data_IF_301276279159
#
_entry.id   IF_301276279159
#
_cell.length_a   1.000
_cell.length_b   1.000
_cell.length_c   1.000
_cell.angle_alpha   90.00
_cell.angle_beta   90.00
_cell.angle_gamma   90.00
#
_symmetry.space_group_name_H-M   'P 1'
#
loop_
_entity.id
_entity.type
_entity.pdbx_description
1 polymer ?
#
# COMPACT_ATOMS: atom_id res chain seq x y z
N UNK A 1 2.23 11.64 40.05
CA UNK A 1 1.81 10.85 38.56
C UNK A 1 2.84 11.79 37.65
N UNK A 2 3.78 11.34 37.29
CA UNK A 2 4.69 12.22 36.51
C UNK A 2 4.16 11.64 34.79
N UNK A 3 3.61 13.08 34.28
CA UNK A 3 2.86 13.17 32.87
C UNK A 3 4.25 12.72 31.74
N UNK A 4 5.24 12.33 31.66
CA UNK A 4 6.61 11.64 30.86
C UNK A 4 5.17 11.28 29.79
N UNK A 5 5.32 12.15 28.54
CA UNK A 5 4.35 11.56 27.39
C UNK A 5 6.01 11.29 26.99
N UNK A 6 5.73 10.09 26.41
CA UNK A 6 6.73 9.60 25.23
C UNK A 6 6.69 9.94 23.70
N UNK A 7 7.68 11.50 24.13
CA UNK A 7 7.70 12.48 23.06
C UNK A 7 9.68 12.71 22.61
N UNK A 8 10.40 11.67 23.18
CA UNK A 8 11.89 11.44 23.13
C UNK A 8 11.72 10.32 21.83
N UNK A 9 12.00 10.61 20.31
CA UNK A 9 12.41 10.25 19.51
C UNK A 9 13.60 9.13 20.01
N UNK A 10 13.37 7.97 20.50
CA UNK A 10 14.34 6.89 20.55
C UNK A 10 15.44 6.68 19.10
N UNK A 11 15.42 7.13 18.55
CA UNK A 11 16.32 7.49 17.28
C UNK A 11 16.85 8.31 17.04
N UNK A 12 18.39 8.58 16.71
CA UNK A 12 19.48 9.01 16.35
C UNK A 12 19.18 10.02 15.24
N UNK A 13 19.33 10.94 15.18
CA UNK A 13 18.73 12.68 14.25
C UNK A 13 19.30 11.80 12.77
N UNK A 14 18.39 11.20 11.79
CA UNK A 14 18.71 10.66 10.38
C UNK A 14 19.17 11.94 9.94
N UNK A 15 20.70 11.95 9.67
CA UNK A 15 21.09 13.65 8.82
C UNK A 15 21.38 12.81 7.43
N UNK A 16 20.15 12.92 6.52
CA UNK A 16 19.75 12.96 5.45
C UNK A 16 20.99 13.53 4.44
N UNK A 17 21.79 12.83 3.42
CA UNK A 17 22.81 14.25 2.47
C UNK A 17 21.73 14.43 1.36
N UNK A 18 22.33 15.38 0.85
CA UNK A 18 21.80 15.71 -0.74
C UNK A 18 21.36 14.64 -1.38
N UNK A 19 22.51 13.43 -1.76
CA UNK A 19 22.60 12.35 -2.70
C UNK A 19 21.26 11.50 -1.97
N UNK A 20 21.16 11.50 -0.44
CA UNK A 20 19.61 10.09 -0.35
C UNK A 20 18.69 10.77 -0.41
N UNK A 21 18.42 12.62 -0.17
CA UNK A 21 17.21 12.70 -0.62
C UNK A 21 16.33 12.69 -2.01
N UNK A 22 17.47 12.37 -3.08
CA UNK A 22 17.58 12.78 -4.05
C UNK A 22 17.25 11.26 -4.96
N UNK A 23 17.51 10.31 -4.04
CA UNK A 23 17.48 8.78 -3.67
C UNK A 23 16.15 8.60 -3.56
N UNK A 24 15.60 9.18 -1.95
CA UNK A 24 14.73 8.85 -1.63
C UNK A 24 13.17 9.40 -2.54
N UNK A 25 13.70 10.60 -3.50
CA UNK A 25 12.79 11.03 -4.26
C UNK A 25 12.43 9.96 -5.52
N UNK A 26 13.61 9.81 -6.40
CA UNK A 26 13.52 8.50 -7.18
C UNK A 26 12.82 7.50 -6.90
N UNK A 27 12.92 6.64 -5.31
CA UNK A 27 12.05 6.02 -5.26
C UNK A 27 10.71 6.06 -5.00
N UNK A 28 10.34 7.42 -4.48
CA UNK A 28 9.10 7.44 -4.19
C UNK A 28 8.45 8.51 -5.57
N UNK A 29 8.78 8.62 -6.82
CA UNK A 29 8.58 8.43 -7.69
C UNK A 29 8.19 6.91 -8.35
N UNK A 30 9.23 5.81 -8.42
CA UNK A 30 8.69 4.73 -8.62
C UNK A 30 7.65 4.33 -8.73
N UNK A 31 7.70 4.42 -7.34
CA UNK A 31 6.58 4.23 -6.56
C UNK A 31 5.13 4.40 -6.89
N UNK A 32 4.86 5.64 -6.96
CA UNK A 32 4.08 6.71 -7.46
C UNK A 32 3.81 6.35 -8.70
N UNK A 33 4.65 6.45 -9.82
CA UNK A 33 4.09 5.84 -11.29
C UNK A 33 3.69 4.56 -11.42
N UNK A 34 4.58 3.30 -10.57
CA UNK A 34 3.99 2.13 -10.50
C UNK A 34 2.80 1.85 -10.27
N UNK A 35 1.71 2.59 -9.20
CA UNK A 35 1.05 2.30 -8.80
C UNK A 35 -0.32 3.50 -9.53
N UNK A 36 0.09 4.68 -9.97
CA UNK A 36 -0.59 5.54 -11.21
C UNK A 36 -0.94 4.38 -12.71
N UNK A 37 -0.01 3.77 -13.33
CA UNK A 37 0.00 2.85 -14.13
C UNK A 37 -1.52 1.47 -13.72
N UNK A 38 -0.94 1.07 -11.92
CA UNK A 38 -2.03 0.02 -11.95
C UNK A 38 -3.46 0.79 -11.76
N UNK A 39 -3.36 2.03 -11.36
CA UNK A 39 -4.53 2.68 -11.36
C UNK A 39 -5.33 3.20 -12.63
N UNK A 40 -4.70 3.40 -13.52
CA UNK A 40 -4.78 3.71 -14.76
C UNK A 40 -5.89 2.40 -15.86
N UNK A 41 -5.15 1.24 -15.67
CA UNK A 41 -5.35 -0.24 -15.83
C UNK A 41 -6.55 -0.20 -15.34
N UNK A 42 -6.85 0.01 -13.85
CA UNK A 42 -8.21 -0.10 -13.22
C UNK A 42 -9.21 0.69 -13.42
N UNK A 43 -9.10 1.69 -14.22
CA UNK A 43 -10.23 2.56 -14.39
C UNK A 43 -10.26 2.19 -15.86
N UNK A 44 -9.45 1.64 -16.72
CA UNK A 44 -9.89 0.71 -18.52
C UNK A 44 -10.73 -0.04 -18.29
N UNK A 45 -10.29 -0.94 -17.21
CA UNK A 45 -11.14 -2.19 -16.78
C UNK A 45 -12.69 -1.99 -16.52
N UNK A 46 -13.11 -0.61 -16.14
CA UNK A 46 -14.36 -0.46 -15.52
C UNK A 46 -14.69 -0.33 -14.00
N UNK A 47 -13.39 -0.33 -12.93
CA UNK A 47 -13.19 -0.70 -11.85
C UNK A 47 -13.56 -2.29 -11.42
N UNK A 48 -13.58 -3.02 -12.17
CA UNK A 48 -13.85 -4.40 -12.18
C UNK A 48 -13.04 -4.79 -11.49
N UNK A 49 -13.03 -6.03 -10.11
CA UNK A 49 -12.06 -6.33 -9.71
C UNK A 49 -11.90 -8.17 -9.86
N UNK A 50 -10.76 -8.43 -10.67
CA UNK A 50 -10.77 -9.73 -10.76
C UNK A 50 -10.53 -10.96 -9.74
N UNK A 51 -12.19 -11.85 -9.17
CA UNK A 51 -12.26 -12.41 -8.42
C UNK A 51 -11.66 -14.00 -8.32
N UNK A 52 -10.96 -14.24 -9.73
CA UNK A 52 -9.81 -15.36 -9.72
C UNK A 52 -8.83 -15.08 -9.20
N UNK A 53 -8.28 -13.74 -9.42
CA UNK A 53 -7.04 -13.57 -8.31
C UNK A 53 -7.19 -12.91 -7.48
N UNK A 54 -8.18 -12.37 -6.86
CA UNK A 54 -8.45 -12.00 -5.18
C UNK A 54 -9.87 -12.32 -4.64
N UNK A 55 -9.72 -12.77 -3.32
CA UNK A 55 -11.27 -13.13 -2.32
C UNK A 55 -11.62 -12.17 -1.78
N UNK A 56 -12.71 -11.64 -1.77
CA UNK A 56 -13.53 -10.86 -0.93
C UNK A 56 -13.49 -11.41 0.18
N UNK A 57 -12.98 -10.47 1.31
CA UNK A 57 -12.64 -10.72 2.66
C UNK A 57 -13.62 -10.16 3.98
N UNK A 58 -13.84 -8.72 3.52
CA UNK A 58 -14.96 -8.32 4.55
C UNK A 58 -15.68 -6.52 3.59
N UNK A 59 -16.61 -6.39 4.51
CA UNK A 59 -17.35 -5.33 3.57
C UNK A 59 -17.15 -4.26 4.60
N UNK A 60 -16.94 -3.15 4.47
CA UNK A 60 -16.95 -2.08 6.31
C UNK A 60 -18.11 -0.73 4.95
N UNK A 61 -18.57 -0.36 4.96
CA UNK A 61 -19.66 0.84 4.25
C UNK A 61 -19.95 0.34 3.24
N UNK A 62 -18.96 1.40 2.36
CA UNK A 62 -18.75 1.91 0.87
C UNK A 62 -17.58 1.03 0.34
N UNK A 63 -16.47 0.32 1.18
CA UNK A 63 -15.62 -0.51 1.09
C UNK A 63 -15.53 -2.04 1.03
N UNK A 64 -15.15 -2.39 -0.29
CA UNK A 64 -14.97 -3.91 0.07
C UNK A 64 -13.55 -4.27 0.09
N UNK A 65 -13.19 -4.92 0.70
CA UNK A 65 -11.90 -5.62 1.27
C UNK A 65 -11.46 -7.14 0.56
N UNK A 66 -10.84 -6.80 -0.32
CA UNK A 66 -9.85 -8.26 -1.07
C UNK A 66 -8.75 -8.71 -0.31
N UNK A 67 -8.42 -9.61 -0.31
CA UNK A 67 -7.15 -10.58 -0.09
C UNK A 67 -6.91 -11.29 -1.38
N UNK A 68 -5.52 -11.09 -1.65
CA UNK A 68 -4.94 -11.98 -2.99
C UNK A 68 -4.87 -13.55 -2.23
N UNK A 69 -5.46 -14.49 -3.51
CA UNK A 69 -5.29 -16.01 -3.16
C UNK A 69 -4.30 -16.46 -3.38
N UNK A 70 -3.35 -17.48 -2.14
CA UNK A 70 -2.37 -18.10 -2.26
C UNK A 70 -2.42 -18.94 -3.60
N UNK A 71 -3.03 -19.00 -4.29
CA UNK A 71 -2.61 -19.81 -5.35
C UNK A 71 -1.76 -19.00 -6.93
N UNK A 72 -2.20 -17.48 -6.14
CA UNK A 72 -1.12 -16.83 -7.50
C UNK A 72 0.37 -16.14 -6.77
N UNK A 73 0.67 -16.49 -4.96
CA UNK A 73 1.94 -16.35 -5.07
C UNK A 73 2.15 -17.39 -3.79
N UNK A 74 2.36 -18.67 -4.22
CA UNK A 74 2.87 -19.55 -2.96
C UNK A 74 4.18 -18.91 -2.11
N UNK A 75 4.55 -18.39 -2.52
CA UNK A 75 6.69 -17.81 -1.86
C UNK A 75 6.10 -16.82 -1.23
N UNK A 76 5.32 -15.91 -1.31
CA UNK A 76 5.01 -14.78 -0.44
C UNK A 76 3.95 -15.38 0.75
N UNK A 77 4.61 -15.03 2.21
CA UNK A 77 4.53 -14.97 3.47
C UNK A 77 3.64 -13.48 3.60
N UNK A 78 3.43 -12.59 3.04
CA UNK A 78 2.90 -11.06 3.14
C UNK A 78 1.59 -11.30 2.36
N UNK A 79 0.78 -10.89 3.00
CA UNK A 79 -1.15 -10.44 2.88
C UNK A 79 -0.83 -9.61 1.68
N UNK A 80 -1.17 -9.41 0.42
CA UNK A 80 -1.28 -8.57 -0.20
C UNK A 80 -3.16 -8.16 -0.01
N UNK A 81 -3.27 -6.85 0.13
CA UNK A 81 -4.60 -6.35 0.07
C UNK A 81 -5.03 -5.57 -0.97
N UNK A 82 -6.55 -5.64 -1.19
CA UNK A 82 -6.91 -4.79 -2.32
C UNK A 82 -8.42 -3.97 -1.72
N UNK A 83 -8.35 -2.72 -1.60
CA UNK A 83 -9.61 -2.38 -0.88
C UNK A 83 -10.23 -1.42 -1.92
N UNK A 84 -11.33 -1.73 -1.86
CA UNK A 84 -12.18 -0.53 -3.39
C UNK A 84 -13.39 -0.23 -2.73
N UNK A 85 -13.94 1.09 -3.14
CA UNK A 85 -14.94 1.95 -3.05
C UNK A 85 -15.92 1.50 -3.39
N UNK A 86 -16.99 0.97 -3.33
CA UNK A 86 -17.78 1.15 -4.15
C UNK A 86 -18.87 2.19 -4.11
N UNK A 87 -18.70 3.28 -5.36
CA UNK A 87 -19.79 4.24 -5.83
C UNK A 87 -21.13 3.97 -5.92
#
# INVERSE_FOLDING_TARGET
MSNKRFTVNPFEELTLTAEDRVKLLDIADAITFAKVEEYEEYLNNEKRVDLSRWKKFTRSGATTSYLKRKKVNPTSKMPETLMVGCF
#
